data_IF_942397226082
#
_entry.id   IF_942397226082
#
_cell.length_a   1.000
_cell.length_b   1.000
_cell.length_c   1.000
_cell.angle_alpha   90.00
_cell.angle_beta   90.00
_cell.angle_gamma   90.00
#
_symmetry.space_group_name_H-M   'P 1'
#
loop_
_entity.id
_entity.type
_entity.pdbx_description
1 polymer ?
#
# COMPACT_ATOMS: atom_id res chain seq x y z
N UNK A 1 8.15 2.66 23.32
CA UNK A 1 7.97 2.57 21.63
C UNK A 1 7.75 3.34 20.96
N UNK A 2 8.29 3.24 20.02
CA UNK A 2 8.20 4.02 18.12
C UNK A 2 6.66 3.86 18.23
N UNK A 3 6.00 4.94 18.15
CA UNK A 3 4.55 5.68 17.34
C UNK A 3 4.77 5.28 15.33
N UNK A 4 3.88 4.78 15.09
CA UNK A 4 4.11 4.05 13.67
C UNK A 4 2.84 5.18 13.27
N UNK A 5 2.44 6.60 12.51
CA UNK A 5 1.17 6.74 12.16
C UNK A 5 1.04 5.94 10.68
N UNK A 6 -0.55 5.24 11.10
CA UNK A 6 -0.90 4.72 10.03
C UNK A 6 -1.68 5.61 9.45
N UNK A 7 -1.37 6.05 7.76
CA UNK A 7 -2.11 6.76 7.01
C UNK A 7 -2.86 7.81 7.65
N UNK A 8 -2.34 9.10 7.46
CA UNK A 8 -3.56 10.37 7.63
C UNK A 8 -4.10 10.77 6.24
N UNK A 9 -5.90 10.78 6.90
CA UNK A 9 -6.65 11.08 5.73
C UNK A 9 -6.11 12.32 5.03
N UNK A 10 -5.56 12.18 3.85
CA UNK A 10 -5.44 13.41 3.13
C UNK A 10 -6.02 13.61 1.77
N UNK A 11 -6.27 14.50 1.26
CA UNK A 11 -7.44 14.99 -0.06
C UNK A 11 -6.24 14.55 -1.34
N UNK A 12 -4.80 14.00 -1.34
CA UNK A 12 -3.99 13.73 -2.01
C UNK A 12 -3.80 12.40 -2.15
N UNK A 13 -5.28 11.43 -2.67
CA UNK A 13 -4.63 9.99 -3.15
C UNK A 13 -4.32 9.67 -4.15
N UNK A 14 -3.68 9.39 -4.58
CA UNK A 14 -3.27 8.96 -5.91
C UNK A 14 -3.23 7.08 -6.23
N UNK A 15 -3.69 6.55 -6.93
CA UNK A 15 -3.71 5.18 -7.06
C UNK A 15 -3.47 4.77 -8.28
N UNK A 16 -2.78 3.62 -8.67
CA UNK A 16 -2.48 3.06 -10.18
C UNK A 16 -2.64 1.45 -9.95
N UNK A 17 -3.31 1.02 -10.85
CA UNK A 17 -3.45 -0.49 -11.09
C UNK A 17 -2.69 -1.22 -12.04
N UNK A 18 -1.86 -1.99 -12.39
CA UNK A 18 -0.93 -2.46 -13.00
C UNK A 18 -1.26 -3.87 -13.62
N UNK A 19 -2.70 -3.91 -14.56
CA UNK A 19 -3.46 -5.58 -14.67
C UNK A 19 -2.23 -6.51 -15.56
N UNK A 20 -1.03 -5.78 -15.90
CA UNK A 20 -0.59 -6.95 -16.07
C UNK A 20 0.11 -7.54 -15.54
N UNK A 21 0.87 -6.72 -14.21
CA UNK A 21 1.64 -7.26 -13.25
C UNK A 21 0.31 -7.97 -12.02
N UNK A 22 -0.02 -7.38 -12.21
CA UNK A 22 -1.48 -7.47 -10.70
C UNK A 22 -0.61 -7.10 -9.67
N UNK A 23 -0.82 -5.27 -10.13
CA UNK A 23 -0.36 -4.83 -8.76
C UNK A 23 -0.46 -3.55 -8.36
N UNK A 24 -1.59 -3.41 -7.17
CA UNK A 24 -2.16 -2.06 -7.13
C UNK A 24 -1.04 -1.11 -6.26
N UNK A 25 -0.54 0.22 -6.72
CA UNK A 25 -0.20 1.18 -5.98
C UNK A 25 -1.44 2.22 -5.40
N UNK A 26 -0.98 2.69 -4.14
CA UNK A 26 -1.62 3.39 -3.87
C UNK A 26 -0.55 4.36 -2.98
N UNK A 27 -0.68 5.83 -3.32
CA UNK A 27 0.93 6.97 -2.93
C UNK A 27 -0.45 7.92 -2.46
N UNK A 28 -0.03 8.60 -1.04
CA UNK A 28 -0.92 9.30 -0.08
C UNK A 28 -0.07 10.67 -0.28
N UNK A 29 -0.57 12.00 -0.63
CA UNK A 29 -0.06 13.34 -0.43
C UNK A 29 1.06 13.57 -1.57
N UNK A 30 1.97 14.25 -1.43
CA UNK A 30 2.98 14.85 -2.45
C UNK A 30 4.27 13.92 -2.45
N UNK A 31 4.90 13.16 -3.56
CA UNK A 31 6.01 12.80 -3.77
C UNK A 31 7.12 12.77 -2.66
N UNK A 32 7.07 11.97 -2.01
CA UNK A 32 7.81 12.07 -0.67
C UNK A 32 9.09 10.96 -0.49
N UNK A 33 10.43 11.27 0.27
CA UNK A 33 11.50 9.89 0.19
C UNK A 33 10.80 9.24 1.46
N UNK A 34 11.11 7.79 1.06
CA UNK A 34 10.24 6.65 2.14
C UNK A 34 11.32 5.54 1.23
N UNK A 35 11.39 4.56 2.95
CA UNK A 35 11.99 3.00 2.85
C UNK A 35 10.23 2.39 2.26
N UNK A 36 10.96 1.01 1.55
CA UNK A 36 10.19 0.52 0.97
C UNK A 36 10.05 -0.60 2.39
N UNK A 37 9.07 -1.51 2.88
CA UNK A 37 8.84 -2.25 4.04
C UNK A 37 8.28 -3.32 3.99
N UNK A 38 8.61 -4.68 3.27
CA UNK A 38 7.87 -5.81 2.95
C UNK A 38 7.07 -6.33 4.50
N UNK A 39 5.69 -6.50 4.11
CA UNK A 39 5.16 -6.47 5.56
C UNK A 39 4.54 -7.98 5.61
N UNK A 40 4.72 -8.67 4.52
CA UNK A 40 4.49 -10.38 3.97
C UNK A 40 3.09 -10.21 2.91
N UNK A 41 2.49 -11.51 2.67
CA UNK A 41 1.34 -11.93 2.26
C UNK A 41 1.33 -10.68 0.54
N UNK A 42 2.53 -10.29 -0.16
CA UNK A 42 2.14 -9.17 -1.04
C UNK A 42 2.07 -8.10 -0.81
N UNK A 43 1.90 -7.31 0.70
CA UNK A 43 1.81 -5.71 0.99
C UNK A 43 3.54 -5.15 0.97
N UNK A 44 3.73 -3.93 0.25
CA UNK A 44 5.12 -3.63 0.68
C UNK A 44 4.23 -1.96 0.85
N UNK A 45 5.02 -1.70 2.53
CA UNK A 45 4.73 0.00 2.95
C UNK A 45 5.70 0.80 2.49
N UNK A 46 5.26 1.74 2.05
CA UNK A 46 6.20 2.93 1.84
C UNK A 46 5.94 3.90 3.33
N UNK A 47 7.09 3.73 4.27
CA UNK A 47 7.45 4.69 5.08
C UNK A 47 8.06 5.84 5.17
N UNK A 48 7.66 7.26 5.11
CA UNK A 48 8.67 8.34 5.31
C UNK A 48 9.54 8.29 6.84
N UNK A 49 10.47 8.09 6.79
CA UNK A 49 11.08 8.00 8.32
C UNK A 49 11.37 9.83 8.49
N UNK A 50 11.15 10.29 7.61
CA UNK A 50 11.35 11.72 7.63
C UNK A 50 9.78 12.17 8.37
N UNK A 51 8.67 12.30 7.76
CA UNK A 51 7.64 12.48 8.79
C UNK A 51 7.24 11.57 9.67
N UNK A 52 7.49 10.39 9.46
CA UNK A 52 7.51 9.38 10.94
C UNK A 52 6.11 8.47 10.41
N UNK A 53 6.06 8.73 9.20
CA UNK A 53 4.06 7.82 8.86
C UNK A 53 4.31 7.05 7.44
N UNK A 54 3.55 6.28 7.16
CA UNK A 54 3.05 5.64 6.15
C UNK A 54 2.81 6.46 4.93
N UNK A 55 3.06 6.51 3.85
CA UNK A 55 2.90 7.52 2.84
C UNK A 55 2.56 6.98 1.54
N UNK A 56 2.09 5.76 1.23
CA UNK A 56 1.57 4.89 -0.01
C UNK A 56 1.80 3.10 0.61
N UNK A 57 1.32 2.54 -0.30
CA UNK A 57 0.87 0.63 -0.33
C UNK A 57 1.83 0.45 -1.75
N UNK A 58 2.00 -0.68 -1.73
CA UNK A 58 1.74 -1.48 -2.63
C UNK A 58 1.62 -3.08 -2.83
N UNK A 59 0.66 -3.29 -3.28
CA UNK A 59 -0.30 -4.66 -2.87
C UNK A 59 -0.47 -5.61 -4.38
N UNK A 60 0.60 -6.64 -4.28
CA UNK A 60 0.71 -7.79 -5.43
C UNK A 60 -0.38 -8.51 -5.10
N UNK A 61 -0.48 -9.32 -6.31
CA UNK A 61 -2.02 -9.88 -6.28
C UNK A 61 -3.15 -10.16 -5.98
N UNK A 62 -3.15 -8.45 -6.18
CA UNK A 62 -4.90 -7.86 -5.53
C UNK A 62 -6.05 -8.61 -6.03
N UNK A 63 -6.05 -8.70 -7.20
CA UNK A 63 -6.76 -9.21 -7.96
C UNK A 63 -6.82 -10.74 -7.78
N UNK A 64 -6.28 -11.44 -7.65
CA UNK A 64 -5.89 -13.24 -7.69
C UNK A 64 -7.06 -13.48 -5.93
N UNK A 65 -5.80 -12.55 -5.20
CA UNK A 65 -6.29 -12.83 -3.55
C UNK A 65 -8.00 -12.56 -4.03
N UNK A 66 -8.27 -11.14 -4.46
CA UNK A 66 -9.78 -10.86 -4.11
C UNK A 66 -10.75 -12.30 -4.76
N UNK A 67 -9.97 -12.64 -5.83
CA UNK A 67 -11.04 -13.91 -6.54
C UNK A 67 -11.24 -15.06 -5.55
N UNK A 68 -9.72 -15.52 -5.19
CA UNK A 68 -9.80 -16.84 -3.78
C UNK A 68 -10.54 -15.99 -2.98
N UNK A 69 -10.43 -15.41 -2.39
CA UNK A 69 -11.49 -15.03 -1.03
C UNK A 69 -13.44 -14.92 -1.40
N UNK A 70 -13.58 -14.33 -2.27
CA UNK A 70 -14.59 -14.37 -3.15
C UNK A 70 -15.17 -15.61 -3.19
N UNK A 71 -14.45 -16.81 -3.99
CA UNK A 71 -15.35 -18.14 -3.89
C UNK A 71 -14.93 -19.05 -3.02
N UNK A 72 -14.43 -18.75 -2.01
CA UNK A 72 -13.80 -18.91 -0.67
C UNK A 72 -15.14 -18.88 0.46
N UNK A 73 -15.93 -18.13 0.41
CA UNK A 73 -17.51 -17.34 0.34
C UNK A 73 -18.44 -17.93 0.42
N UNK A 74 -18.40 -18.35 -1.31
CA UNK A 74 -19.72 -18.96 -2.16
C UNK A 74 -19.56 -20.34 -1.89
#
# INVERSE_FOLDING_TARGET
MKTIKILEKKENLDWDYDEDADVLYISIGEPTKAVSVDVGEGVIVRYSEEKGEVVGLTIIGVKEKTLSAIREKS
#
